data_IF_545145824013
#
_entry.id   IF_545145824013
#
_cell.length_a   1.000
_cell.length_b   1.000
_cell.length_c   1.000
_cell.angle_alpha   90.00
_cell.angle_beta   90.00
_cell.angle_gamma   90.00
#
_symmetry.space_group_name_H-M   'P 1'
#
loop_
_entity.id
_entity.type
_entity.pdbx_description
1 polymer ?
#
# COMPACT_ATOMS: atom_id res chain seq x y z
N UNK A 1 -10.11 -23.23 -13.75
CA UNK A 1 -10.03 -21.62 -14.22
C UNK A 1 -10.81 -20.83 -13.46
N UNK A 2 -12.15 -21.16 -14.80
CA UNK A 2 -13.81 -20.41 -14.62
C UNK A 2 -14.30 -20.22 -12.80
N UNK A 3 -14.11 -21.14 -11.91
CA UNK A 3 -14.46 -20.92 -10.30
C UNK A 3 -13.53 -19.63 -9.82
N UNK A 4 -12.26 -19.43 -10.10
CA UNK A 4 -11.41 -18.15 -9.58
C UNK A 4 -11.94 -17.40 -10.29
N UNK A 5 -11.97 -17.12 -11.34
CA UNK A 5 -12.67 -16.11 -12.08
C UNK A 5 -14.06 -15.70 -11.61
N UNK A 6 -15.25 -16.64 -11.32
CA UNK A 6 -16.50 -16.10 -10.64
C UNK A 6 -16.16 -15.12 -9.55
N UNK A 7 -14.98 -16.20 -8.89
CA UNK A 7 -15.18 -15.62 -7.04
C UNK A 7 -14.60 -14.23 -7.01
N UNK A 8 -13.32 -14.26 -7.98
CA UNK A 8 -12.84 -12.49 -8.09
C UNK A 8 -13.79 -11.69 -9.16
N UNK A 9 -14.68 -11.94 -9.87
CA UNK A 9 -15.45 -10.89 -9.93
C UNK A 9 -14.67 -10.60 -11.45
N UNK A 10 -13.92 -11.42 -12.12
CA UNK A 10 -12.52 -11.35 -13.16
C UNK A 10 -13.74 -11.46 -14.49
N UNK A 11 -14.05 -9.83 -15.39
CA UNK A 11 -14.78 -9.87 -16.36
C UNK A 11 -13.75 -10.22 -17.89
N UNK A 12 -12.11 -9.91 -17.59
CA UNK A 12 -11.92 -10.04 -19.04
C UNK A 12 -10.41 -10.59 -18.40
N UNK A 13 -9.51 -11.55 -19.21
CA UNK A 13 -8.75 -12.53 -19.23
C UNK A 13 -6.98 -11.42 -18.67
N UNK A 14 -7.35 -10.14 -19.23
CA UNK A 14 -6.14 -9.43 -18.51
C UNK A 14 -6.22 -8.72 -17.23
N UNK A 15 -7.82 -9.09 -16.86
CA UNK A 15 -7.32 -8.46 -15.27
C UNK A 15 -6.80 -9.83 -14.14
N UNK A 16 -6.22 -11.04 -15.30
CA UNK A 16 -5.61 -11.75 -14.30
C UNK A 16 -4.01 -11.42 -13.98
N UNK A 17 -3.86 -10.43 -14.34
CA UNK A 17 -2.11 -9.87 -14.14
C UNK A 17 -2.55 -9.12 -12.72
N UNK A 18 -3.78 -8.98 -12.10
CA UNK A 18 -3.49 -8.18 -10.72
C UNK A 18 -3.26 -9.28 -9.52
N UNK A 19 -4.26 -10.28 -9.56
CA UNK A 19 -3.68 -11.56 -8.62
C UNK A 19 -2.43 -12.08 -8.75
N UNK A 20 -2.18 -12.31 -10.47
CA UNK A 20 -0.87 -13.10 -10.30
C UNK A 20 0.55 -11.95 -9.81
N UNK A 21 0.40 -10.71 -10.10
CA UNK A 21 1.31 -9.92 -9.51
C UNK A 21 1.16 -9.73 -8.10
N UNK A 22 0.05 -10.25 -7.20
CA UNK A 22 0.03 -10.07 -6.03
C UNK A 22 0.56 -11.18 -5.66
N UNK A 23 0.78 -11.94 -5.83
CA UNK A 23 1.07 -13.47 -5.57
C UNK A 23 2.37 -13.41 -5.61
N UNK A 24 3.21 -12.58 -6.64
CA UNK A 24 4.47 -12.54 -6.87
C UNK A 24 5.24 -11.80 -5.99
N UNK A 25 4.38 -10.44 -5.54
CA UNK A 25 4.79 -9.77 -5.05
C UNK A 25 4.79 -10.35 -3.54
N UNK A 26 3.78 -10.89 -3.02
CA UNK A 26 3.70 -11.97 -1.93
C UNK A 26 5.08 -12.88 -1.79
N UNK A 27 4.87 -13.81 -2.73
CA UNK A 27 6.43 -14.42 -2.78
C UNK A 27 7.79 -13.71 -2.73
N UNK A 28 7.95 -12.74 -3.30
CA UNK A 28 9.47 -11.79 -3.46
C UNK A 28 9.50 -11.17 -1.75
N UNK A 29 8.55 -10.62 -1.14
CA UNK A 29 8.22 -9.88 0.28
C UNK A 29 8.39 -11.42 1.31
N UNK A 30 8.04 -12.15 1.10
CA UNK A 30 7.98 -13.66 2.03
C UNK A 30 9.54 -14.09 2.12
N UNK A 31 9.89 -13.82 0.87
CA UNK A 31 11.72 -14.43 0.62
C UNK A 31 12.52 -13.60 1.46
N UNK A 32 12.44 -12.15 1.09
CA UNK A 32 13.14 -11.18 1.40
C UNK A 32 12.80 -11.09 3.13
N UNK A 33 11.51 -11.21 4.07
CA UNK A 33 11.51 -11.74 5.31
C UNK A 33 12.30 -12.82 5.78
N UNK A 34 11.88 -13.90 5.17
CA UNK A 34 12.31 -15.47 5.50
C UNK A 34 14.24 -14.98 5.69
N UNK A 35 15.01 -14.23 4.80
CA UNK A 35 16.09 -14.05 4.71
C UNK A 35 16.68 -12.97 5.78
N UNK A 36 15.94 -12.81 6.81
CA UNK A 36 15.78 -11.97 7.97
C UNK A 36 16.44 -12.69 9.17
N UNK A 37 15.91 -13.97 9.13
CA UNK A 37 15.90 -14.87 10.53
C UNK A 37 16.96 -15.72 10.23
N UNK A 38 18.01 -15.66 8.90
CA UNK A 38 19.39 -16.06 9.03
C UNK A 38 20.34 -15.49 8.86
N UNK A 39 21.30 -15.50 9.34
CA UNK A 39 22.70 -14.88 8.75
C UNK A 39 23.69 -15.16 7.72
N UNK A 40 23.59 -16.35 7.04
CA UNK A 40 24.04 -17.05 6.07
C UNK A 40 23.26 -17.89 5.40
N UNK A 41 22.35 -17.35 4.65
CA UNK A 41 20.89 -18.47 4.25
C UNK A 41 21.58 -19.35 3.34
N UNK A 42 21.90 -20.58 3.32
CA UNK A 42 21.97 -21.67 2.56
C UNK A 42 20.67 -21.76 1.99
N UNK A 43 20.43 -22.15 0.76
CA UNK A 43 19.18 -22.20 -0.17
C UNK A 43 18.37 -23.51 0.40
N UNK A 44 18.82 -24.80 1.24
CA UNK A 44 17.83 -25.62 1.93
C UNK A 44 17.39 -24.55 2.83
N UNK A 45 17.46 -23.85 3.64
CA UNK A 45 17.00 -23.33 4.91
C UNK A 45 16.06 -22.08 4.83
N UNK A 46 16.41 -21.17 3.86
CA UNK A 46 15.54 -20.38 3.61
C UNK A 46 14.47 -20.79 2.97
N UNK A 47 14.39 -21.59 1.63
CA UNK A 47 13.29 -22.20 1.32
C UNK A 47 11.77 -22.46 1.86
N UNK A 48 11.79 -23.87 2.76
CA UNK A 48 10.88 -23.89 3.82
C UNK A 48 9.96 -22.91 4.85
N UNK A 49 11.57 -21.77 4.97
CA UNK A 49 10.91 -20.53 5.71
C UNK A 49 10.25 -19.35 4.87
N UNK A 50 10.44 -19.25 3.71
CA UNK A 50 9.83 -18.37 2.81
C UNK A 50 8.02 -19.01 2.41
N UNK A 51 8.08 -20.14 2.30
CA UNK A 51 7.07 -21.11 1.85
C UNK A 51 6.17 -20.82 3.13
N UNK A 52 6.16 -21.00 4.38
CA UNK A 52 5.58 -20.64 5.76
C UNK A 52 5.05 -19.21 5.98
N UNK A 53 5.84 -18.55 5.91
CA UNK A 53 6.07 -17.24 5.26
C UNK A 53 4.86 -16.64 4.49
N UNK A 54 4.90 -17.60 3.34
CA UNK A 54 3.88 -17.13 2.09
C UNK A 54 2.63 -17.49 2.24
N UNK A 55 2.70 -18.72 2.64
CA UNK A 55 1.32 -19.13 3.24
C UNK A 55 0.64 -18.27 4.12
N UNK A 56 1.15 -17.83 5.05
CA UNK A 56 0.96 -17.16 6.76
C UNK A 56 0.20 -16.02 5.71
N UNK A 57 1.19 -14.93 5.01
CA UNK A 57 1.25 -13.65 4.17
C UNK A 57 -0.37 -13.94 2.94
N UNK A 58 -0.86 -15.03 2.42
CA UNK A 58 -1.39 -14.99 1.67
C UNK A 58 -3.20 -15.18 2.45
N UNK A 59 -2.92 -16.23 3.42
CA UNK A 59 -4.35 -16.57 4.46
C UNK A 59 -4.63 -15.14 5.25
N UNK A 60 -3.39 -14.22 5.54
CA UNK A 60 -3.50 -12.80 6.29
C UNK A 60 -4.14 -11.91 5.49
N UNK A 61 -3.71 -11.66 3.67
CA UNK A 61 -4.10 -11.17 2.82
C UNK A 61 -5.16 -10.99 2.59
N UNK A 62 -6.02 -12.81 2.30
CA UNK A 62 -7.50 -12.71 1.83
C UNK A 62 -8.37 -12.59 3.45
N UNK A 63 -7.85 -12.56 4.04
CA UNK A 63 -8.80 -12.15 5.12
C UNK A 63 -8.96 -10.56 5.47
N UNK A 64 -7.94 -9.93 5.37
CA UNK A 64 -7.92 -8.71 5.32
C UNK A 64 -8.83 -8.06 4.21
N UNK A 65 -8.75 -8.38 2.69
CA UNK A 65 -9.78 -8.55 1.47
C UNK A 65 -11.45 -8.86 1.92
N UNK A 66 -11.41 -10.26 2.38
CA UNK A 66 -12.89 -10.37 3.13
C UNK A 66 -13.66 -9.04 4.05
N UNK A 67 -12.42 -8.45 5.11
CA UNK A 67 -13.15 -7.61 6.03
C UNK A 67 -13.22 -6.06 5.44
N UNK A 68 -12.50 -5.82 4.25
CA UNK A 68 -12.06 -4.76 3.63
C UNK A 68 -13.54 -4.40 2.65
N UNK A 69 -14.17 -5.39 1.99
CA UNK A 69 -14.85 -5.51 0.82
C UNK A 69 -16.39 -4.74 1.33
N UNK A 70 -16.56 -5.34 2.56
CA UNK A 70 -17.39 -4.71 2.91
C UNK A 70 -17.63 -3.20 3.32
N UNK A 71 -16.15 -2.46 3.28
CA UNK A 71 -16.13 -1.23 3.89
C UNK A 71 -16.05 -0.14 2.56
N UNK A 72 -15.17 -0.73 1.75
CA UNK A 72 -14.97 0.04 0.44
C UNK A 72 -15.53 -0.46 -0.44
N UNK A 73 -16.50 0.38 -1.18
CA UNK A 73 -17.40 0.44 -2.20
C UNK A 73 -16.26 0.40 -3.44
N UNK A 74 -16.23 -1.08 -4.04
CA UNK A 74 -15.18 -1.42 -5.30
C UNK A 74 -16.26 -2.16 -6.09
N UNK A 75 -16.18 -1.61 -7.54
CA UNK A 75 -17.11 -2.47 -8.61
C UNK A 75 -16.85 -3.80 -8.99
N UNK A 76 -15.89 -4.14 -8.70
CA UNK A 76 -15.14 -5.81 -8.79
C UNK A 76 -14.37 -5.98 -7.56
N UNK A 77 -14.31 -7.21 -7.06
CA UNK A 77 -13.54 -7.83 -5.87
C UNK A 77 -11.85 -7.80 -6.29
N UNK A 78 -11.40 -8.22 -8.06
CA UNK A 78 -10.36 -7.76 -7.96
C UNK A 78 -9.42 -6.52 -8.19
N UNK A 79 -10.41 -5.35 -8.11
CA UNK A 79 -10.06 -4.05 -7.90
C UNK A 79 -9.27 -3.96 -6.50
N UNK A 80 -9.45 -4.56 -5.36
CA UNK A 80 -9.04 -4.40 -4.08
C UNK A 80 -7.60 -4.33 -4.37
N UNK A 81 -6.95 -5.09 -5.28
CA UNK A 81 -5.47 -4.73 -5.41
C UNK A 81 -4.56 -4.07 -6.45
N UNK A 82 -5.27 -3.99 -6.90
CA UNK A 82 -5.09 -2.26 -7.43
C UNK A 82 -4.87 -1.26 -6.79
N UNK A 83 -6.44 -1.01 -5.29
CA UNK A 83 -6.00 0.21 -4.57
C UNK A 83 -5.06 -0.30 -3.69
N UNK A 84 -4.48 -1.94 -3.37
CA UNK A 84 -3.19 -2.06 -2.57
C UNK A 84 -1.98 -1.52 -3.35
N UNK A 85 -2.08 -1.46 -4.48
CA UNK A 85 -0.62 -1.50 -5.23
C UNK A 85 -0.78 0.01 -4.71
N UNK A 86 -1.36 0.56 -5.23
CA UNK A 86 -1.75 2.25 -5.25
C UNK A 86 -1.34 2.80 -4.12
N UNK A 87 -2.05 2.36 -2.66
CA UNK A 87 -1.23 2.08 -1.12
C UNK A 87 0.35 2.14 -0.85
N UNK A 88 0.55 0.68 -1.53
CA UNK A 88 2.05 0.37 -1.68
C UNK A 88 3.28 1.55 -2.32
N UNK A 89 2.84 2.28 -2.98
CA UNK A 89 3.59 2.94 -4.08
C UNK A 89 3.40 4.21 -3.28
N UNK A 90 2.24 4.77 -3.29
CA UNK A 90 1.93 6.01 -2.50
C UNK A 90 2.81 6.18 -1.38
N UNK A 91 2.71 5.05 -0.09
CA UNK A 91 3.42 4.91 0.88
C UNK A 91 5.09 5.32 0.91
N UNK A 92 5.16 4.55 -0.33
CA UNK A 92 7.15 4.25 -0.46
C UNK A 92 7.82 5.65 -0.89
N UNK A 93 6.77 6.24 -1.79
CA UNK A 93 6.71 7.48 -2.52
C UNK A 93 6.67 8.88 -1.49
N UNK A 94 5.75 8.67 -0.73
CA UNK A 94 5.84 9.72 0.44
C UNK A 94 7.25 10.30 1.13
N UNK A 95 7.45 8.94 1.51
CA UNK A 95 8.72 9.13 2.26
C UNK A 95 10.11 9.37 1.76
N UNK A 96 10.51 8.96 0.53
CA UNK A 96 11.03 9.64 -0.69
C UNK A 96 10.76 11.35 -1.06
N UNK A 97 9.77 11.75 -0.98
CA UNK A 97 9.54 13.04 -1.55
C UNK A 97 9.47 13.85 0.27
N UNK A 98 9.23 13.17 1.06
CA UNK A 98 9.12 13.90 2.55
C UNK A 98 10.71 14.15 3.06
N UNK A 99 11.24 13.36 3.04
CA UNK A 99 13.06 13.68 3.35
C UNK A 99 13.84 14.60 2.85
N UNK A 100 14.08 14.78 1.44
CA UNK A 100 14.29 15.38 0.26
C UNK A 100 13.91 17.09 0.99
N UNK A 101 12.05 17.28 0.99
CA UNK A 101 11.87 18.47 1.37
C UNK A 101 12.26 19.28 2.43
N UNK A 102 12.27 18.19 3.55
CA UNK A 102 12.90 18.81 4.90
C UNK A 102 14.11 19.35 4.67
N UNK A 103 15.30 18.50 4.28
CA UNK A 103 16.51 18.84 3.84
C UNK A 103 16.33 20.42 3.30
N UNK A 104 15.91 19.91 2.37
CA UNK A 104 15.57 21.56 1.52
C UNK A 104 15.06 22.97 2.16
N UNK A 105 14.62 22.81 2.94
CA UNK A 105 14.37 23.90 4.08
C UNK A 105 15.29 23.70 5.23
N UNK A 106 16.11 23.47 5.33
CA UNK A 106 17.20 23.80 5.85
C UNK A 106 17.09 23.06 6.96
N UNK A 107 15.86 22.06 7.34
CA UNK A 107 15.59 21.87 8.81
C UNK A 107 16.79 20.07 8.98
N UNK A 108 17.38 20.08 9.76
CA UNK A 108 17.77 18.87 9.90
C UNK A 108 17.53 18.32 11.80
N UNK A 109 18.12 17.37 11.93
CA UNK A 109 17.74 16.60 12.94
C UNK A 109 18.77 17.47 14.11
N UNK A 110 19.73 17.97 13.61
CA UNK A 110 20.54 18.59 14.72
C UNK A 110 20.42 20.22 15.29
N UNK A 111 19.75 20.70 14.07
CA UNK A 111 18.93 22.15 14.22
C UNK A 111 17.69 22.37 14.77
N UNK A 112 16.96 21.04 15.04
CA UNK A 112 15.55 20.79 15.68
C UNK A 112 15.67 19.92 16.52
N UNK A 113 14.96 20.14 17.44
CA UNK A 113 14.36 19.61 18.47
C UNK A 113 13.71 18.04 17.90
N UNK A 114 14.63 16.62 17.85
CA UNK A 114 14.11 15.66 17.74
C UNK A 114 12.50 15.08 17.19
N UNK A 115 11.59 15.57 18.09
CA UNK A 115 10.22 15.63 18.59
C UNK A 115 9.45 16.35 17.55
N UNK A 116 10.03 17.44 17.09
CA UNK A 116 9.31 18.18 16.22
C UNK A 116 10.04 18.13 14.91
N UNK A 117 11.18 17.22 14.60
CA UNK A 117 11.40 16.94 13.36
C UNK A 117 10.53 16.07 12.41
N UNK A 118 10.22 15.08 13.76
CA UNK A 118 9.56 14.39 13.45
C UNK A 118 7.85 14.38 13.27
N UNK A 119 7.32 15.44 13.68
CA UNK A 119 6.14 16.16 13.92
C UNK A 119 6.08 16.65 12.56
N UNK A 120 7.00 17.34 12.19
CA UNK A 120 6.85 18.20 10.87
C UNK A 120 7.34 17.09 9.50
N UNK A 121 8.01 16.00 9.74
CA UNK A 121 8.52 15.04 8.56
C UNK A 121 6.77 14.41 8.61
N UNK A 122 6.36 14.31 9.33
CA UNK A 122 4.74 13.25 9.32
C UNK A 122 3.68 14.49 8.59
N UNK A 123 3.91 15.48 9.04
CA UNK A 123 2.79 16.48 8.10
C UNK A 123 3.55 16.57 6.93
N UNK A 124 4.35 17.28 6.66
CA UNK A 124 4.91 17.18 5.41
C UNK A 124 4.90 16.02 4.69
N UNK A 125 4.66 14.93 5.38
CA UNK A 125 4.82 13.55 4.61
C UNK A 125 3.03 13.19 4.54
N UNK A 126 2.09 13.76 5.01
CA UNK A 126 0.72 13.53 4.88
C UNK A 126 0.38 14.22 3.73
N UNK A 127 0.50 15.38 3.53
CA UNK A 127 0.01 16.31 2.60
C UNK A 127 0.92 16.21 0.95
N UNK A 128 2.04 15.54 0.55
CA UNK A 128 2.42 14.98 -0.02
C UNK A 128 1.95 13.54 -0.30
N UNK A 129 1.46 12.74 1.04
CA UNK A 129 0.81 11.47 0.53
C UNK A 129 -0.67 11.47 0.01
N UNK A 130 -1.29 12.58 0.34
CA UNK A 130 -2.68 12.57 0.32
C UNK A 130 -2.72 13.12 -1.31
N UNK A 131 -1.94 14.24 -2.02
CA UNK A 131 -1.91 14.30 -3.58
C UNK A 131 -1.04 13.18 -4.31
N UNK A 132 -0.34 12.33 -4.09
CA UNK A 132 -0.18 11.36 -4.23
C UNK A 132 -0.89 9.99 -4.68
N UNK A 133 -1.79 9.77 -3.71
CA UNK A 133 -2.68 8.82 -3.21
C UNK A 133 -3.75 9.33 -4.29
N UNK A 134 -4.32 10.37 -4.77
CA UNK A 134 -5.49 10.64 -6.02
C UNK A 134 -4.70 10.67 -7.17
N UNK A 135 -2.84 10.99 -7.03
CA UNK A 135 -2.47 11.04 -8.88
C UNK A 135 -2.09 9.79 -9.14
N UNK A 136 -1.94 8.39 -7.65
CA UNK A 136 -1.70 7.14 -8.70
C UNK A 136 -2.86 6.44 -8.48
N UNK A 137 -3.67 6.69 -8.00
CA UNK A 137 -5.17 6.54 -8.21
C UNK A 137 -5.69 6.68 -9.37
N UNK A 138 -5.39 7.63 -9.52
CA UNK A 138 -6.12 8.16 -11.12
C UNK A 138 -4.95 7.49 -12.17
N UNK A 139 -4.08 6.95 -12.57
CA UNK A 139 -3.17 6.81 -13.01
C UNK A 139 -3.76 5.28 -13.01
N UNK A 140 -3.90 4.60 -12.04
CA UNK A 140 -4.50 2.81 -11.75
C UNK A 140 -6.01 2.93 -12.19
N UNK A 141 -6.86 4.07 -12.18
CA UNK A 141 -7.87 4.28 -13.04
C UNK A 141 -9.06 3.81 -11.81
N UNK A 142 -8.58 4.33 -10.86
CA UNK A 142 -9.14 4.37 -9.71
C UNK A 142 -9.45 5.50 -8.60
N UNK A 143 -9.80 6.74 -9.61
CA UNK A 143 -9.72 8.08 -9.04
C UNK A 143 -10.99 7.78 -8.32
N UNK A 144 -12.09 7.89 -8.54
CA UNK A 144 -12.77 8.20 -7.57
C UNK A 144 -13.18 7.95 -6.46
N UNK A 145 -12.59 6.20 -6.39
CA UNK A 145 -12.10 5.86 -4.80
C UNK A 145 -11.44 6.59 -3.84
N UNK A 146 -10.07 6.62 -4.10
CA UNK A 146 -9.36 7.63 -3.64
C UNK A 146 -9.89 8.71 -2.91
N UNK A 147 -10.38 9.77 -3.96
CA UNK A 147 -11.13 10.85 -4.29
C UNK A 147 -11.83 10.72 -2.92
N UNK A 148 -12.62 10.24 -2.92
CA UNK A 148 -13.75 9.76 -1.47
C UNK A 148 -13.39 9.22 -0.53
N UNK A 149 -11.90 8.77 -0.42
CA UNK A 149 -11.30 8.32 0.38
C UNK A 149 -10.54 9.25 1.15
N UNK A 150 -9.86 10.20 0.15
CA UNK A 150 -9.43 10.88 0.82
C UNK A 150 -9.87 12.18 0.94
N UNK A 151 -11.12 12.73 0.85
CA UNK A 151 -12.57 13.75 1.32
C UNK A 151 -12.75 13.11 2.34
N UNK A 152 -12.98 12.00 2.71
CA UNK A 152 -13.17 11.23 3.83
C UNK A 152 -12.54 11.36 5.26
N UNK A 153 -11.29 11.45 4.71
CA UNK A 153 -9.66 11.63 5.54
C UNK A 153 -9.92 12.94 6.00
N UNK A 154 -10.03 13.78 5.02
CA UNK A 154 -9.76 15.31 5.49
C UNK A 154 -11.02 15.70 6.22
N UNK A 155 -12.15 15.22 6.00
CA UNK A 155 -13.40 15.62 7.14
C UNK A 155 -13.09 15.28 8.42
N UNK A 156 -12.38 14.02 8.76
CA UNK A 156 -11.96 13.35 9.81
C UNK A 156 -10.81 14.36 10.79
N UNK A 157 -10.08 14.84 9.65
CA UNK A 157 -8.90 15.81 10.47
C UNK A 157 -9.29 17.26 10.77
N UNK A 158 -11.09 17.22 10.81
CA UNK A 158 -11.80 18.98 10.40
C UNK A 158 -11.44 19.83 9.47
N UNK A 159 -11.09 19.23 8.29
CA UNK A 159 -10.53 20.34 7.40
C UNK A 159 -11.71 20.16 6.72
N UNK A 160 -13.13 19.42 6.33
CA UNK A 160 -13.82 19.10 6.33
C UNK A 160 -15.18 20.37 5.06
N UNK A 161 -14.59 21.79 5.47
CA UNK A 161 -15.05 22.63 5.60
C UNK A 161 -14.73 23.28 3.76
N UNK A 162 -13.19 22.72 2.72
CA UNK A 162 -12.18 22.88 1.94
C UNK A 162 -12.97 21.97 1.08
N UNK A 163 -13.40 21.22 1.37
CA UNK A 163 -13.99 19.35 0.55
C UNK A 163 -15.60 19.00 0.26
N UNK A 164 -15.76 20.10 1.10
CA UNK A 164 -18.10 19.94 1.28
C UNK A 164 -18.12 21.41 0.23
#
# INVERSE_FOLDING_TARGET
>A
MEKFKTKWEIQRNWQLIFPLFGVIALLYSSYKLANLFFESPTLLYITPVTLVIFYALIKLTLWIFKKLEHKWVVTYKWEMIRIFIVFAITGSSSVFVGRPLIAWAGITKENLNPALYWVLFIIIGLIFYQILLVTFGWLLGQFQFFWEFEKKMLRRFGLGKFVD
#
